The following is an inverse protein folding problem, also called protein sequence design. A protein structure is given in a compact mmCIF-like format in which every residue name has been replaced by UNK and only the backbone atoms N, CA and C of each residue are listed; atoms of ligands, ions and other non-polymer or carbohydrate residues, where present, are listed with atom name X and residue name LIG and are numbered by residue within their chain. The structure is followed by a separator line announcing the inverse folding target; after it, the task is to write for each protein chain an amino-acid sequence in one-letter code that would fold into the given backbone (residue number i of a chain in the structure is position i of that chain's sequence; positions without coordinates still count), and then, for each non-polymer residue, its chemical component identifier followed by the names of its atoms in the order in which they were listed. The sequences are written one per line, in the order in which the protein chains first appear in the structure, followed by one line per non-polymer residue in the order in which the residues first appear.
data_IF_213945495400
#
_entry.id   IF_213945495400
#
_cell.length_a   1.000
_cell.length_b   1.000
_cell.length_c   1.000
_cell.angle_alpha   90.00
_cell.angle_beta   90.00
_cell.angle_gamma   90.00
#
_symmetry.space_group_name_H-M   'P 1'
#
loop_
_entity.id
_entity.type
_entity.pdbx_description
1 polymer ?
#
# COMPACT_ATOMS: atom_id res chain seq x y z
N UNK A 1 0.01 2.65 -0.99
CA UNK A 1 -1.18 3.46 0.40
C UNK A 1 0.17 2.96 1.52
N UNK A 2 -0.23 3.30 2.63
CA UNK A 2 0.16 2.99 3.74
C UNK A 2 -0.49 1.83 4.03
N UNK A 3 -0.17 0.29 4.25
CA UNK A 3 -0.72 -0.90 4.34
C UNK A 3 -0.64 -0.53 6.05
N UNK A 4 -1.06 -1.53 6.96
CA UNK A 4 -1.30 -2.06 8.31
C UNK A 4 -0.30 -1.51 9.14
N UNK A 5 0.81 -1.79 8.78
CA UNK A 5 1.84 -1.60 9.22
C UNK A 5 2.65 -0.53 9.53
N UNK A 6 1.85 0.90 8.98
CA UNK A 6 2.29 2.13 9.03
C UNK A 6 1.93 2.96 10.27
N UNK A 7 2.52 4.06 10.97
CA UNK A 7 1.64 4.45 11.85
C UNK A 7 0.32 5.49 11.94
N UNK A 8 0.24 5.13 10.79
CA UNK A 8 -1.47 6.29 10.90
C UNK A 8 -2.22 5.01 10.46
N UNK A 9 -2.01 3.57 10.19
CA UNK A 9 -2.96 2.59 9.86
C UNK A 9 -3.44 3.47 8.63
N UNK A 10 -3.61 4.04 7.34
CA UNK A 10 -4.39 4.78 7.07
C UNK A 10 -4.93 3.82 5.97
N UNK A 11 -4.70 2.55 5.63
CA UNK A 11 -5.30 1.39 4.45
C UNK A 11 -6.35 0.94 5.72
N UNK A 12 -6.59 0.68 7.05
CA UNK A 12 -7.34 -0.02 7.34
C UNK A 12 -8.34 1.12 8.03
N UNK A 13 -8.04 2.27 7.99
CA UNK A 13 -9.34 3.64 8.30
C UNK A 13 -10.15 3.81 7.01
N UNK A 14 -8.97 3.83 5.72
CA UNK A 14 -9.67 3.88 4.49
C UNK A 14 -10.74 2.64 4.46
N UNK A 15 -10.57 1.39 4.79
CA UNK A 15 -11.29 0.68 3.90
C UNK A 15 -12.91 0.67 5.35
N UNK A 16 -12.61 1.19 6.24
CA UNK A 16 -13.54 1.24 7.41
C UNK A 16 -14.75 2.66 6.91
N UNK A 17 -13.92 3.62 6.40
CA UNK A 17 -14.48 4.56 5.92
C UNK A 17 -15.40 4.63 4.74
N UNK A 18 -14.86 3.83 3.91
CA UNK A 18 -15.72 3.68 2.47
C UNK A 18 -15.90 2.28 1.99
N UNK A 19 -16.26 1.19 3.00
CA UNK A 19 -16.45 -0.27 2.81
C UNK A 19 -15.44 -0.94 2.04
N UNK A 20 -14.17 -0.37 0.81
CA UNK A 20 -13.33 -1.13 0.43
C UNK A 20 -12.44 -1.89 1.31
N UNK A 21 -12.65 -3.08 1.72
CA UNK A 21 -12.23 -4.13 2.54
C UNK A 21 -11.00 -4.51 2.10
N UNK A 22 -11.18 -5.01 0.74
CA UNK A 22 -9.47 -5.92 -0.18
C UNK A 22 -8.59 -4.54 -0.97
N UNK A 23 -7.61 -4.19 -0.08
CA UNK A 23 -6.72 -3.79 -1.01
C UNK A 23 -5.45 -4.77 -1.40
N UNK A 24 -4.78 -4.06 -2.52
CA UNK A 24 -3.95 -4.75 -3.18
C UNK A 24 -2.58 -4.07 -3.31
N UNK A 25 -1.04 -4.98 -3.15
CA UNK A 25 -0.14 -4.29 -4.16
C UNK A 25 -0.30 -3.32 -4.94
N UNK A 26 0.61 -2.19 -5.09
CA UNK A 26 0.63 -1.12 -6.54
C UNK A 26 1.99 -1.52 -6.73
N UNK A 27 3.09 -1.88 -6.39
CA UNK A 27 4.12 -2.01 -6.33
C UNK A 27 4.63 -3.02 -7.50
N UNK A 28 5.83 -2.92 -8.71
CA UNK A 28 5.58 -3.81 -9.66
C UNK A 28 6.49 -5.13 -8.95
N UNK A 29 5.57 -6.20 -9.72
CA UNK A 29 5.82 -7.33 -9.69
C UNK A 29 4.94 -8.47 -8.24
N UNK A 30 4.68 -7.33 -7.32
CA UNK A 30 3.67 -7.87 -6.21
C UNK A 30 2.30 -7.63 -7.03
N UNK A 31 1.88 -8.93 -6.41
CA UNK A 31 0.19 -9.49 -6.90
C UNK A 31 -0.66 -9.98 -5.41
N UNK A 32 -0.31 -9.68 -4.35
CA UNK A 32 -0.50 -9.88 -3.00
C UNK A 32 -2.03 -9.13 -2.94
N UNK A 33 -3.35 -9.82 -1.89
CA UNK A 33 -4.21 -9.14 -1.71
C UNK A 33 -4.26 -9.16 -0.31
N UNK A 34 -4.87 -7.88 0.39
CA UNK A 34 -5.15 -8.26 2.08
C UNK A 34 -6.60 -7.97 2.11
N UNK A 35 -7.50 -8.39 3.03
CA UNK A 35 -8.92 -8.16 3.61
C UNK A 35 -8.84 -7.60 4.89
N UNK A 36 -9.10 -6.37 5.34
CA UNK A 36 -9.40 -5.90 6.26
C UNK A 36 -10.75 -6.19 7.34
N UNK A 37 -11.21 -6.87 6.66
CA UNK A 37 -12.51 -7.63 7.06
C UNK A 37 -12.11 -8.96 7.96
N UNK A 38 -11.76 -9.81 7.73
CA UNK A 38 -11.29 -10.94 8.12
C UNK A 38 -9.68 -11.54 8.49
N UNK A 39 -9.29 -10.47 8.31
CA UNK A 39 -7.41 -10.20 8.36
C UNK A 39 -6.48 -11.61 7.39
N UNK A 40 -7.20 -11.35 6.37
CA UNK A 40 -6.36 -12.79 5.67
C UNK A 40 -5.66 -11.73 4.85
N UNK A 41 -4.80 -12.53 4.72
CA UNK A 41 -3.24 -12.34 3.33
C UNK A 41 -3.28 -13.36 2.63
N UNK A 42 -3.48 -12.47 0.91
CA UNK A 42 -3.54 -13.95 0.13
C UNK A 42 -2.54 -13.14 -1.23
N UNK A 43 -1.78 -14.59 -1.19
CA UNK A 43 -0.23 -14.23 -2.32
C UNK A 43 -1.12 -13.98 -3.82
N UNK A 44 -2.51 -14.42 -3.91
CA UNK A 44 -2.50 -13.08 -5.38
C UNK A 44 -3.69 -13.71 -5.42
N UNK A 45 -4.46 -12.71 -6.07
CA UNK A 45 -6.13 -12.25 -6.71
C UNK A 45 -6.47 -12.16 -7.95
N UNK A 46 -7.66 -11.99 -8.05
CA UNK A 46 -7.86 -11.97 -9.93
C UNK A 46 -7.41 -10.67 -10.28
N UNK A 47 -6.97 -10.62 -12.10
CA UNK A 47 -7.05 -9.87 -13.10
C UNK A 47 -7.50 -8.59 -12.67
N UNK A 48 -6.82 -7.70 -12.35
CA UNK A 48 -7.36 -6.39 -12.42
C UNK A 48 -7.67 -5.16 -13.60
N UNK A 49 -8.10 -4.13 -13.41
CA UNK A 49 -7.46 -3.11 -14.85
C UNK A 49 -6.62 -2.48 -14.50
N UNK A 50 -5.90 -2.59 -15.64
CA UNK A 50 -4.90 -1.75 -15.68
C UNK A 50 -5.07 -0.18 -14.95
N UNK A 51 -3.87 0.45 -14.52
CA UNK A 51 -2.66 -0.18 -14.22
C UNK A 51 -2.48 -0.87 -13.02
N UNK A 52 -1.78 -2.06 -13.00
CA UNK A 52 -1.65 -2.65 -11.92
C UNK A 52 -0.75 -2.69 -10.81
N UNK A 53 0.40 -1.85 -11.49
CA UNK A 53 1.44 -1.29 -10.79
C UNK A 53 2.05 0.16 -11.01
N UNK A 54 2.98 1.30 -10.15
CA UNK A 54 3.12 2.36 -10.97
C UNK A 54 4.63 2.14 -11.75
N UNK A 55 5.33 3.35 -12.49
CA UNK A 55 6.13 2.93 -13.69
C UNK A 55 7.34 2.48 -12.70
N UNK A 56 8.26 1.41 -13.10
CA UNK A 56 9.65 1.20 -12.67
C UNK A 56 10.21 2.35 -12.16
N UNK A 57 10.45 3.39 -13.28
CA UNK A 57 11.35 4.40 -13.13
C UNK A 57 10.52 5.53 -12.04
N UNK A 58 9.97 5.21 -11.13
CA UNK A 58 9.41 6.11 -10.11
C UNK A 58 10.01 5.18 -8.87
N UNK A 59 10.95 6.33 -7.99
CA UNK A 59 11.48 5.92 -6.78
C UNK A 59 10.13 5.47 -5.46
N UNK A 60 10.43 5.17 -4.79
CA UNK A 60 10.11 4.26 -3.41
C UNK A 60 11.11 4.47 -2.39
N UNK A 61 10.28 5.15 -0.91
CA UNK A 61 9.64 6.11 -1.33
C UNK A 61 9.17 7.43 -1.67
N UNK A 62 8.31 7.74 -2.43
CA UNK A 62 7.65 9.23 -2.96
C UNK A 62 8.80 9.31 -4.12
N UNK A 63 8.30 10.48 -4.90
CA UNK A 63 8.67 10.69 -6.20
C UNK A 63 10.28 11.12 -5.95
N UNK A 64 10.85 11.40 -6.69
CA UNK A 64 12.17 11.80 -6.49
C UNK A 64 12.72 13.06 -5.85
N UNK A 65 13.08 13.33 -4.79
CA UNK A 65 13.41 14.75 -4.13
C UNK A 65 12.29 15.03 -3.29
N UNK A 66 11.27 14.81 -3.14
CA UNK A 66 10.02 14.89 -2.23
C UNK A 66 9.93 14.20 -1.03
N UNK A 67 10.76 13.22 -0.87
CA UNK A 67 11.25 12.56 0.31
C UNK A 67 11.82 13.17 1.04
N UNK A 68 11.96 13.82 2.65
CA UNK A 68 13.23 14.24 3.28
C UNK A 68 14.06 13.29 3.48
N UNK A 69 15.45 14.00 3.94
CA UNK A 69 16.54 12.78 4.19
C UNK A 69 16.26 11.82 5.52
N UNK A 70 15.58 12.97 6.57
CA UNK A 70 15.12 12.37 7.66
C UNK A 70 14.08 11.34 7.90
N UNK A 71 13.59 11.06 6.66
CA UNK A 71 12.27 10.65 6.94
C UNK A 71 12.19 9.33 7.57
N UNK A 72 13.01 7.87 7.46
CA UNK A 72 12.69 7.16 8.54
C UNK A 72 12.76 7.53 9.83
N UNK A 73 13.72 8.50 10.13
CA UNK A 73 13.48 8.43 11.98
C UNK A 73 11.92 9.58 12.30
N UNK A 74 11.13 9.94 10.95
CA UNK A 74 10.08 10.31 11.16
C UNK A 74 8.77 9.09 11.16
N UNK A 75 9.33 8.13 10.99
CA UNK A 75 8.29 6.96 11.05
C UNK A 75 8.44 6.18 12.29
N UNK A 76 7.43 6.17 12.88
CA UNK A 76 7.32 5.80 14.43
C UNK A 76 8.18 4.43 14.63
N UNK A 77 8.54 4.50 15.79
CA UNK A 77 9.14 3.15 16.55
C UNK A 77 8.05 2.76 17.34
#
# INVERSE_FOLDING_TARGET
GCCDNSPEQHGRKHAASTGHNVITSFEPGEAWFYDFSDDNFYESGPDLAPPDSHPLEQPVPGPQGRVPEDWRSRMNG
#
